data_IF_363541676756
#
_entry.id   IF_363541676756
#
_cell.length_a   1.000
_cell.length_b   1.000
_cell.length_c   1.000
_cell.angle_alpha   90.00
_cell.angle_beta   90.00
_cell.angle_gamma   90.00
#
_symmetry.space_group_name_H-M   'P 1'
#
loop_
_entity.id
_entity.type
_entity.pdbx_description
1 polymer ?
#
# COMPACT_ATOMS: atom_id res chain seq x y z
N UNK A 1 -7.52 12.20 -20.18
CA UNK A 1 -8.86 12.26 -19.60
C UNK A 1 -10.04 13.29 -20.23
N UNK A 2 -11.36 12.84 -20.16
CA UNK A 2 -12.30 13.66 -20.63
C UNK A 2 -12.86 14.27 -20.19
N UNK A 3 -13.33 15.45 -19.62
CA UNK A 3 -14.43 15.78 -18.64
C UNK A 3 -15.53 17.12 -19.37
N UNK A 4 -16.55 17.38 -18.92
CA UNK A 4 -17.42 17.47 -19.67
C UNK A 4 -16.88 19.50 -19.04
N UNK A 5 -17.12 20.10 -19.59
CA UNK A 5 -16.56 21.96 -19.81
C UNK A 5 -17.19 22.69 -18.56
N UNK A 6 -18.72 22.32 -18.27
CA UNK A 6 -19.29 22.55 -16.64
C UNK A 6 -18.50 22.74 -15.78
N UNK A 7 -17.85 21.06 -15.90
CA UNK A 7 -17.21 20.46 -14.31
C UNK A 7 -15.66 20.15 -14.23
N UNK A 8 -14.94 20.52 -15.31
CA UNK A 8 -13.77 19.40 -15.72
C UNK A 8 -12.84 21.03 -14.82
N UNK A 9 -13.00 22.08 -13.77
CA UNK A 9 -12.33 23.00 -12.85
C UNK A 9 -12.23 22.26 -11.69
N UNK A 10 -13.63 21.51 -11.31
CA UNK A 10 -13.77 20.97 -10.21
C UNK A 10 -12.87 19.70 -9.97
N UNK A 11 -12.94 19.20 -11.02
CA UNK A 11 -11.81 17.93 -11.03
C UNK A 11 -10.70 17.77 -11.87
N UNK A 12 -10.00 19.16 -11.92
CA UNK A 12 -8.49 19.63 -11.70
C UNK A 12 -7.87 20.60 -10.92
N UNK A 13 -9.16 21.10 -9.90
CA UNK A 13 -8.65 21.89 -8.66
C UNK A 13 -8.03 21.50 -7.76
N UNK A 14 -7.79 20.13 -7.16
CA UNK A 14 -6.88 19.39 -6.17
C UNK A 14 -5.24 19.49 -7.10
N UNK A 15 -4.88 19.57 -8.15
CA UNK A 15 -3.92 19.93 -9.00
C UNK A 15 -3.46 21.10 -8.60
N UNK A 16 -4.32 22.03 -8.73
CA UNK A 16 -4.10 23.43 -8.75
C UNK A 16 -3.68 23.76 -7.27
N UNK A 17 -4.45 23.19 -6.33
CA UNK A 17 -3.66 23.66 -4.67
C UNK A 17 -2.06 22.89 -4.62
N UNK A 18 -2.37 21.74 -4.82
CA UNK A 18 -1.03 20.38 -4.71
C UNK A 18 0.13 21.34 -5.11
N UNK A 19 0.73 21.59 -4.70
CA UNK A 19 2.25 21.97 -4.80
C UNK A 19 3.09 20.69 -5.90
N UNK A 20 4.06 20.64 -6.48
CA UNK A 20 3.99 19.74 -7.83
C UNK A 20 4.87 18.73 -6.94
N UNK A 21 5.04 17.34 -6.73
CA UNK A 21 5.63 16.30 -6.28
C UNK A 21 5.89 14.93 -7.30
N UNK A 22 7.40 14.83 -7.06
CA UNK A 22 7.68 13.45 -8.19
C UNK A 22 6.87 12.48 -7.87
N UNK A 23 6.55 11.81 -7.08
CA UNK A 23 5.37 10.80 -6.96
C UNK A 23 4.03 10.89 -6.73
N UNK A 24 3.44 12.26 -7.54
CA UNK A 24 1.68 12.49 -7.88
C UNK A 24 1.91 13.00 -9.35
N UNK A 25 0.98 12.54 -10.10
CA UNK A 25 0.83 13.02 -11.39
C UNK A 25 0.42 14.53 -11.57
N UNK A 26 1.18 15.52 -12.61
CA UNK A 26 0.58 16.68 -12.42
C UNK A 26 -0.24 16.77 -13.87
N UNK A 27 -0.92 17.96 -13.90
CA UNK A 27 -1.64 17.67 -15.08
C UNK A 27 -0.53 18.89 -16.31
N UNK A 28 -0.32 17.85 -17.72
CA UNK A 28 0.57 18.34 -18.51
C UNK A 28 -0.10 19.56 -18.94
N UNK A 29 -1.36 19.43 -19.85
CA UNK A 29 -2.00 20.29 -20.29
C UNK A 29 -3.41 20.41 -20.52
N UNK A 30 -4.40 21.08 -20.50
CA UNK A 30 -6.11 21.32 -20.88
C UNK A 30 -5.97 21.90 -21.81
N UNK A 31 -6.43 21.12 -22.96
CA UNK A 31 -7.41 21.56 -24.17
C UNK A 31 -8.62 22.00 -23.91
N UNK A 32 -9.25 22.92 -24.36
CA UNK A 32 -11.06 23.86 -24.16
C UNK A 32 -11.45 23.07 -25.53
N UNK A 33 -12.52 22.28 -26.10
CA UNK A 33 -13.30 22.03 -27.11
C UNK A 33 -15.02 22.89 -26.25
N UNK A 34 -15.58 22.91 -27.43
CA UNK A 34 -16.96 23.47 -27.69
C UNK A 34 -18.22 23.18 -26.46
N UNK A 35 -17.98 22.02 -25.90
CA UNK A 35 -18.63 21.07 -24.99
C UNK A 35 -17.84 20.08 -23.64
N UNK A 36 -16.13 20.11 -24.08
CA UNK A 36 -15.12 19.09 -23.26
C UNK A 36 -14.23 19.93 -22.94
N UNK A 37 -13.55 19.08 -21.72
CA UNK A 37 -12.03 19.44 -21.64
C UNK A 37 -11.33 18.29 -21.65
N UNK A 38 -10.17 18.58 -22.38
CA UNK A 38 -8.86 17.42 -22.37
C UNK A 38 -8.45 17.75 -21.96
N UNK A 39 -8.01 16.37 -20.55
CA UNK A 39 -7.01 17.08 -19.69
C UNK A 39 -5.56 15.77 -20.32
N UNK A 40 -4.69 16.49 -20.52
CA UNK A 40 -3.70 15.39 -20.83
C UNK A 40 -2.72 15.05 -19.44
N UNK A 41 -2.14 13.93 -19.10
CA UNK A 41 -1.29 13.66 -18.41
C UNK A 41 -0.19 12.72 -19.29
N UNK A 42 1.13 12.54 -18.58
CA UNK A 42 2.18 11.60 -18.54
C UNK A 42 2.01 10.10 -18.76
N UNK A 43 2.16 9.30 -19.41
CA UNK A 43 1.50 7.91 -19.92
C UNK A 43 2.41 7.18 -18.61
N UNK A 44 2.36 6.22 -18.20
CA UNK A 44 2.27 4.98 -17.17
C UNK A 44 2.72 4.14 -17.73
N UNK A 45 3.44 3.29 -16.73
CA UNK A 45 4.23 2.06 -17.12
C UNK A 45 3.51 0.59 -16.18
N UNK A 46 2.28 0.53 -16.16
CA UNK A 46 1.70 -0.28 -15.16
C UNK A 46 1.46 0.20 -13.74
N UNK A 47 0.59 -0.38 -13.12
CA UNK A 47 -0.11 -0.18 -11.73
C UNK A 47 0.59 -1.15 -10.55
N UNK A 48 1.06 -0.98 -9.51
CA UNK A 48 1.32 -1.33 -8.44
C UNK A 48 0.59 -2.96 -8.12
N UNK A 49 -0.72 -3.19 -8.68
CA UNK A 49 -1.78 -3.80 -7.95
C UNK A 49 -1.39 -5.16 -9.09
N UNK A 50 -1.19 -4.55 -10.13
CA UNK A 50 -0.97 -6.01 -10.92
C UNK A 50 0.56 -6.16 -11.02
N UNK A 51 1.40 -4.95 -10.86
CA UNK A 51 2.78 -5.27 -10.52
C UNK A 51 3.66 -6.93 -9.12
N UNK A 52 2.23 -6.31 -7.95
CA UNK A 52 2.49 -7.44 -7.21
C UNK A 52 1.63 -9.09 -7.28
N UNK A 53 0.32 -8.78 -8.01
CA UNK A 53 0.09 -10.17 -8.80
C UNK A 53 0.98 -10.62 -9.41
N UNK A 54 1.85 -10.23 -10.77
CA UNK A 54 2.90 -10.83 -11.44
C UNK A 54 3.87 -11.09 -10.23
N UNK A 55 4.50 -10.77 -9.85
CA UNK A 55 5.77 -11.08 -8.81
C UNK A 55 5.25 -12.21 -7.10
N UNK A 56 4.04 -12.27 -7.34
CA UNK A 56 3.37 -12.98 -5.92
C UNK A 56 3.41 -12.11 -5.14
N UNK A 57 4.69 -11.63 -4.28
CA UNK A 57 4.61 -10.73 -3.16
C UNK A 57 6.11 -10.33 -3.34
N UNK A 58 6.93 -9.00 -2.80
CA UNK A 58 7.95 -8.20 -3.04
C UNK A 58 9.26 -8.70 -2.03
N UNK A 59 10.65 -8.58 -2.25
CA UNK A 59 11.31 -8.21 -1.02
C UNK A 59 11.17 -7.47 -0.50
N UNK A 60 11.63 -7.39 0.58
CA UNK A 60 11.60 -6.32 2.10
C UNK A 60 12.19 -4.74 0.97
N UNK A 61 13.32 -5.15 0.45
CA UNK A 61 13.88 -3.73 -0.26
C UNK A 61 13.31 -2.97 -1.22
N UNK A 62 12.69 -3.98 -1.93
CA UNK A 62 12.14 -3.34 -3.24
C UNK A 62 10.44 -2.94 -2.36
N UNK A 63 10.03 -3.90 -1.57
CA UNK A 63 9.00 -2.85 -0.91
C UNK A 63 9.09 -1.74 -0.12
N UNK A 64 9.92 -1.46 0.66
CA UNK A 64 10.51 -0.28 1.04
C UNK A 64 10.91 0.78 0.33
N UNK A 65 11.58 0.62 -0.99
CA UNK A 65 11.87 1.93 -2.07
C UNK A 65 10.73 1.86 -2.63
N UNK A 66 9.85 0.77 -3.00
CA UNK A 66 8.62 1.81 -3.38
C UNK A 66 7.18 1.78 -2.79
N UNK A 67 7.46 1.67 -1.43
CA UNK A 67 6.33 1.93 0.02
C UNK A 67 6.77 3.05 0.37
N UNK A 68 7.85 4.12 0.08
CA UNK A 68 8.36 5.16 0.79
C UNK A 68 8.15 6.31 -0.39
N UNK A 69 8.05 5.63 -1.79
CA UNK A 69 7.24 6.68 -2.69
C UNK A 69 5.75 6.89 -2.14
N UNK A 70 4.97 6.16 -2.17
CA UNK A 70 3.56 6.14 -1.94
C UNK A 70 3.47 6.60 -0.65
N UNK A 71 3.88 6.67 0.40
CA UNK A 71 3.88 7.41 2.00
C UNK A 71 4.16 8.91 1.24
N UNK A 72 5.49 9.34 0.56
CA UNK A 72 5.82 10.09 0.52
C UNK A 72 4.64 11.37 -0.32
N UNK A 73 4.23 10.82 -1.52
CA UNK A 73 2.97 11.10 -2.07
C UNK A 73 2.04 11.70 -1.18
N UNK A 74 1.39 10.41 -0.08
CA UNK A 74 0.35 10.62 1.12
C UNK A 74 0.55 12.12 2.05
N UNK A 75 1.77 11.52 2.11
CA UNK A 75 2.61 12.66 3.16
C UNK A 75 2.08 14.24 2.82
N UNK A 76 2.89 14.42 1.20
CA UNK A 76 2.77 15.34 1.00
C UNK A 76 1.28 16.69 0.52
N UNK A 77 0.48 15.46 -0.13
CA UNK A 77 -1.07 15.74 0.22
C UNK A 77 -1.51 16.11 1.50
N UNK A 78 -1.46 15.36 2.37
CA UNK A 78 -2.02 15.51 3.99
C UNK A 78 -1.84 17.16 4.10
N UNK A 79 -0.51 16.98 3.87
CA UNK A 79 0.37 18.45 4.46
C UNK A 79 -0.08 19.74 3.48
N UNK A 80 -0.84 19.38 2.32
CA UNK A 80 -1.49 20.11 1.53
C UNK A 80 -3.34 20.37 1.78
N UNK A 81 -3.10 20.01 2.67
CA UNK A 81 -4.62 19.60 3.39
C UNK A 81 -5.87 19.04 1.91
N UNK A 82 -5.57 17.67 1.97
CA UNK A 82 -6.36 16.90 0.61
C UNK A 82 -5.90 15.65 1.47
N UNK A 83 -6.99 15.18 1.44
CA UNK A 83 -7.30 13.73 1.72
C UNK A 83 -7.64 12.91 0.88
N UNK A 84 -7.17 11.76 0.44
CA UNK A 84 -6.91 10.93 -0.58
C UNK A 84 -8.39 9.86 -0.83
N UNK A 85 -8.71 9.22 0.66
CA UNK A 85 -10.22 8.96 1.11
C UNK A 85 -10.39 7.09 -0.50
N UNK A 86 -10.18 6.99 -1.07
CA UNK A 86 -9.70 5.94 -2.00
C UNK A 86 -8.60 5.41 -2.30
N UNK A 87 -7.45 5.02 -0.91
CA UNK A 87 -5.88 4.39 -1.33
C UNK A 87 -5.65 2.84 -1.64
N UNK A 88 -5.46 2.35 -2.65
CA UNK A 88 -4.94 1.11 -3.10
C UNK A 88 -3.79 1.40 -3.62
N UNK A 89 -3.53 0.30 -4.22
CA UNK A 89 -2.42 -0.32 -5.16
C UNK A 89 -2.56 0.33 -6.66
N UNK A 90 -3.40 0.42 -6.79
CA UNK A 90 -3.91 0.57 -8.05
C UNK A 90 -3.54 1.79 -8.50
N UNK A 91 -4.24 2.69 -7.67
CA UNK A 91 -3.76 4.48 -7.87
C UNK A 91 -2.68 4.58 -7.54
N UNK A 92 -1.23 4.06 -7.85
CA UNK A 92 -0.22 3.90 -7.81
C UNK A 92 0.47 3.27 -8.98
N UNK A 93 1.23 4.27 -9.97
CA UNK A 93 1.39 3.53 -11.04
C UNK A 93 2.86 3.91 -11.86
N UNK A 94 3.64 3.18 -12.26
CA UNK A 94 5.19 3.40 -12.78
C UNK A 94 5.09 4.89 -14.15
N UNK A 95 5.81 5.89 -13.42
CA UNK A 95 6.37 6.34 -14.31
C UNK A 95 7.60 6.40 -15.19
N UNK A 96 8.18 5.45 -15.02
CA UNK A 96 9.36 4.92 -16.11
C UNK A 96 8.85 3.14 -16.28
N UNK A 97 9.64 2.61 -16.91
CA UNK A 97 10.03 1.62 -17.79
C UNK A 97 10.82 0.53 -16.86
N UNK A 98 11.16 1.31 -16.64
CA UNK A 98 12.52 0.30 -15.22
C UNK A 98 11.49 0.24 -14.29
N UNK A 99 10.24 1.01 -13.84
CA UNK A 99 9.72 0.64 -13.07
C UNK A 99 10.24 0.75 -11.47
N UNK A 100 10.92 1.58 -11.50
CA UNK A 100 11.68 1.97 -10.13
C UNK A 100 10.92 3.21 -9.65
N UNK A 101 9.95 4.08 -10.54
CA UNK A 101 9.84 5.31 -9.41
C UNK A 101 8.02 5.23 -10.13
N UNK A 102 7.42 5.87 -8.64
CA UNK A 102 5.99 5.27 -8.58
C UNK A 102 5.50 6.94 -8.59
N UNK A 103 4.11 7.37 -9.26
CA UNK A 103 3.40 8.30 -9.10
C UNK A 103 1.72 7.64 -8.72
N UNK A 104 1.48 8.81 -7.60
CA UNK A 104 -0.43 8.74 -7.44
C UNK A 104 -0.77 9.05 -8.90
N UNK A 105 -1.94 8.32 -9.34
CA UNK A 105 -2.20 8.30 -11.01
C UNK A 105 -3.25 9.76 -10.94
N UNK A 106 -4.33 9.81 -10.15
CA UNK A 106 -4.87 10.79 -10.21
C UNK A 106 -5.70 11.22 -8.87
N UNK A 107 -6.14 12.79 -8.87
CA UNK A 107 -6.54 13.16 -7.48
C UNK A 107 -7.69 13.65 -7.96
N UNK A 108 -8.56 13.29 -8.92
CA UNK A 108 -9.86 13.70 -8.94
C UNK A 108 -10.96 13.22 -8.19
N UNK A 109 -10.99 12.19 -7.50
CA UNK A 109 -12.01 11.74 -6.04
C UNK A 109 -11.19 12.04 -4.99
N UNK A 110 -10.11 13.12 -4.67
CA UNK A 110 -9.61 13.57 -3.39
C UNK A 110 -10.83 14.75 -2.51
N UNK A 111 -10.56 14.87 -1.51
CA UNK A 111 -11.12 15.39 -0.77
C UNK A 111 -10.12 17.22 -0.18
N UNK A 112 -10.60 18.31 -0.70
CA UNK A 112 -9.65 18.95 -0.35
C UNK A 112 -10.14 19.83 0.75
N UNK A 113 -9.48 19.71 2.42
CA UNK A 113 -10.31 19.96 3.32
C UNK A 113 -9.66 21.30 3.70
N UNK A 114 -10.84 22.10 4.46
CA UNK A 114 -10.55 23.49 5.26
C UNK A 114 -9.65 23.37 6.47
N UNK A 115 -8.46 24.07 6.50
CA UNK A 115 -7.63 24.06 7.49
C UNK A 115 -7.48 22.69 8.31
N UNK A 116 -7.45 22.38 9.33
CA UNK A 116 -6.80 21.60 9.85
C UNK A 116 -7.74 19.83 10.29
N UNK A 117 -8.74 20.58 10.11
CA UNK A 117 -10.07 19.32 10.10
C UNK A 117 -10.42 18.53 8.70
N UNK A 118 -9.77 17.29 9.25
CA UNK A 118 -10.02 16.11 8.23
C UNK A 118 -11.48 15.30 8.29
N UNK A 119 -11.91 15.32 8.80
CA UNK A 119 -13.45 15.04 9.14
C UNK A 119 -13.97 14.62 7.87
N UNK A 120 -14.43 13.21 7.68
CA UNK A 120 -14.72 13.00 6.39
C UNK A 120 -16.17 12.24 6.53
N UNK A 121 -17.76 12.29 6.08
CA UNK A 121 -19.15 11.66 6.49
C UNK A 121 -18.96 10.21 5.03
N UNK A 122 -18.04 10.56 3.88
CA UNK A 122 -18.51 9.74 2.63
C UNK A 122 -17.93 8.15 2.87
N UNK A 123 -18.53 7.34 2.35
CA UNK A 123 -18.33 5.74 2.67
C UNK A 123 -18.49 5.43 1.32
N UNK A 124 -17.18 5.13 0.59
CA UNK A 124 -16.81 4.95 -0.45
C UNK A 124 -15.30 4.47 -0.42
N UNK A 125 -15.29 3.12 -1.23
CA UNK A 125 -13.77 2.57 -0.97
C UNK A 125 -14.32 1.04 -1.43
N UNK A 126 -12.36 0.32 -1.82
CA UNK A 126 -12.41 -0.90 -2.13
C UNK A 126 -13.00 -1.73 -0.52
N UNK A 127 -13.80 -2.81 -0.54
CA UNK A 127 -13.51 -3.36 0.79
C UNK A 127 -12.58 -3.85 1.56
N UNK A 128 -11.58 -4.19 0.71
CA UNK A 128 -9.77 -4.69 1.77
C UNK A 128 -9.31 -3.84 1.97
N UNK A 129 -9.75 -2.24 1.89
CA UNK A 129 -9.16 -1.40 2.59
C UNK A 129 -9.68 -0.56 3.09
N UNK A 130 -11.32 -0.33 3.67
CA UNK A 130 -12.01 -0.25 4.55
C UNK A 130 -11.29 -0.27 6.04
N UNK A 131 -11.44 0.86 6.93
CA UNK A 131 -10.79 0.99 8.00
C UNK A 131 -12.64 1.02 9.19
N UNK A 132 -11.79 0.42 10.04
CA UNK A 132 -12.58 -0.45 11.46
C UNK A 132 -14.18 1.37 11.38
N UNK A 133 -12.78 2.42 11.78
CA UNK A 133 -14.31 3.03 12.13
C UNK A 133 -15.22 3.69 10.74
N UNK A 134 -14.97 3.31 9.50
CA UNK A 134 -16.00 3.92 8.28
C UNK A 134 -16.98 2.73 8.54
N UNK A 135 -16.69 1.47 8.93
CA UNK A 135 -17.69 0.56 9.41
C UNK A 135 -18.33 0.88 10.80
N UNK A 136 -18.01 1.69 11.63
CA UNK A 136 -18.47 2.05 12.85
C UNK A 136 -19.23 2.98 13.31
N UNK A 137 -18.97 3.82 12.73
CA UNK A 137 -19.50 5.42 12.97
C UNK A 137 -20.58 5.83 12.39
N UNK A 138 -21.87 6.21 12.92
CA UNK A 138 -22.84 6.80 12.08
C UNK A 138 -22.69 8.00 11.18
N UNK A 139 -21.39 8.96 12.13
CA UNK A 139 -20.88 10.59 11.89
C UNK A 139 -20.09 10.57 10.82
N UNK A 140 -19.31 11.57 11.30
CA UNK A 140 -17.57 11.72 10.70
C UNK A 140 -16.59 10.54 10.98
N UNK A 141 -15.21 10.46 10.42
CA UNK A 141 -14.20 9.88 10.08
C UNK A 141 -12.91 10.82 10.28
N UNK A 142 -11.48 10.29 11.00
CA UNK A 142 -10.92 11.33 10.57
C UNK A 142 -9.94 10.73 9.00
N UNK A 143 -10.46 11.31 7.96
CA UNK A 143 -9.91 11.19 6.41
C UNK A 143 -8.55 10.42 6.30
N UNK A 144 -7.32 11.39 6.91
CA UNK A 144 -6.00 11.19 7.52
C UNK A 144 -6.05 10.09 8.10
N UNK A 145 -6.17 9.36 8.80
CA UNK A 145 -5.81 8.25 9.37
C UNK A 145 -6.58 7.22 9.19
N UNK A 146 -7.44 7.22 7.87
CA UNK A 146 -8.35 6.04 7.15
C UNK A 146 -7.67 5.91 6.07
N UNK A 147 -6.73 7.12 5.48
CA UNK A 147 -5.53 6.95 4.25
C UNK A 147 -4.42 6.44 4.85
N UNK A 148 -3.99 6.48 6.64
CA UNK A 148 -3.10 5.81 6.71
C UNK A 148 -3.21 4.08 6.79
N UNK A 149 -4.18 3.82 7.24
CA UNK A 149 -4.67 2.46 7.50
C UNK A 149 -4.91 1.82 6.25
N UNK A 150 -5.39 2.51 4.88
CA UNK A 150 -4.72 2.13 3.63
C UNK A 150 -3.91 2.08 3.41
N UNK A 151 -2.97 2.66 3.86
CA UNK A 151 -1.04 2.20 4.22
C UNK A 151 -0.72 1.26 4.45
N UNK A 152 -1.22 1.12 5.57
CA UNK A 152 -1.04 -0.45 6.61
C UNK A 152 -1.59 -1.45 5.46
N UNK A 153 -2.82 -1.82 4.92
CA UNK A 153 -3.33 -2.45 4.25
C UNK A 153 -2.35 -2.84 2.78
N UNK A 154 -1.33 -1.65 2.02
CA UNK A 154 -0.92 -1.65 1.42
C UNK A 154 0.68 -2.04 1.31
N UNK A 155 1.09 -1.66 2.32
CA UNK A 155 2.42 -2.69 2.96
C UNK A 155 2.45 -4.01 3.40
N UNK A 156 1.35 -4.71 3.81
CA UNK A 156 1.28 -6.09 4.36
C UNK A 156 0.81 -6.60 2.61
N UNK A 157 0.21 -6.19 1.57
CA UNK A 157 -0.29 -6.59 0.60
C UNK A 157 1.13 -6.54 -0.39
N UNK A 158 2.13 -5.78 -0.18
CA UNK A 158 3.26 -6.06 -0.97
C UNK A 158 4.15 -6.95 -0.42
N UNK A 159 4.78 -6.94 0.69
CA UNK A 159 5.13 -7.95 1.55
C UNK A 159 4.91 -9.39 1.71
N UNK A 160 3.08 -9.37 1.92
CA UNK A 160 2.81 -11.04 1.87
C UNK A 160 2.04 -11.40 0.47
N UNK A 161 1.92 -10.49 -0.17
CA UNK A 161 1.39 -11.10 -1.04
C UNK A 161 -0.63 -11.48 -1.57
N UNK A 162 -1.26 -11.07 -0.14
CA UNK A 162 -2.54 -11.27 0.04
C UNK A 162 -3.04 -10.26 0.86
N UNK A 163 -4.46 -9.89 0.85
CA UNK A 163 -4.76 -8.45 1.94
C UNK A 163 -4.75 -9.44 3.44
N UNK A 164 -4.52 -8.39 4.17
CA UNK A 164 -4.44 -8.52 5.93
C UNK A 164 -6.05 -8.79 6.42
N UNK A 165 -6.86 -8.87 5.63
CA UNK A 165 -8.23 -8.96 5.56
C UNK A 165 -9.23 -9.56 4.69
N UNK A 166 -9.28 -10.57 4.74
CA UNK A 166 -10.08 -11.59 3.65
C UNK A 166 -10.96 -12.54 4.20
N UNK A 167 -12.27 -12.49 3.07
CA UNK A 167 -13.04 -13.41 3.08
C UNK A 167 -13.98 -13.35 2.16
N UNK A 168 -14.82 -14.67 1.76
CA UNK A 168 -15.75 -14.74 0.80
C UNK A 168 -17.28 -14.29 1.47
N UNK A 169 -17.51 -14.03 2.45
CA UNK A 169 -18.34 -13.45 2.63
C UNK A 169 -18.32 -12.21 3.16
N UNK A 170 -18.91 -11.08 2.93
CA UNK A 170 -18.73 -9.70 2.97
C UNK A 170 -18.97 -9.47 4.83
N UNK A 171 -19.95 -10.19 5.42
CA UNK A 171 -19.92 -9.66 6.91
C UNK A 171 -18.76 -10.13 7.32
N UNK A 172 -18.48 -11.13 7.55
CA UNK A 172 -17.36 -11.75 7.93
C UNK A 172 -15.74 -10.94 7.23
N UNK A 173 -15.78 -10.76 7.01
CA UNK A 173 -14.88 -9.68 6.43
C UNK A 173 -14.85 -8.36 6.97
N UNK A 174 -16.19 -7.73 7.58
CA UNK A 174 -16.09 -6.73 8.10
C UNK A 174 -15.99 -6.90 9.60
N UNK A 175 -16.41 -8.00 10.07
CA UNK A 175 -15.92 -8.58 11.52
C UNK A 175 -14.17 -8.51 11.81
N UNK A 176 -13.48 -9.37 10.81
CA UNK A 176 -12.18 -9.33 10.56
C UNK A 176 -11.94 -7.91 11.26
N UNK A 177 -12.03 -6.94 9.89
CA UNK A 177 -11.88 -5.62 10.15
C UNK A 177 -12.17 -4.95 11.19
N UNK A 178 -13.31 -4.71 11.96
CA UNK A 178 -14.12 -4.03 13.22
C UNK A 178 -13.06 -5.06 14.33
N UNK A 179 -12.62 -5.85 14.06
CA UNK A 179 -11.80 -6.63 15.15
C UNK A 179 -9.99 -6.51 15.14
N UNK A 180 -9.65 -6.07 13.89
CA UNK A 180 -8.52 -5.88 13.88
C UNK A 180 -7.27 -6.79 13.50
N UNK A 181 -7.78 -8.17 13.44
CA UNK A 181 -7.60 -9.45 13.81
C UNK A 181 -7.01 -9.83 12.70
N UNK A 182 -5.52 -9.94 12.39
CA UNK A 182 -4.72 -10.14 10.87
C UNK A 182 -3.79 -11.05 11.32
N UNK A 183 -3.05 -12.07 10.82
CA UNK A 183 -1.78 -12.56 10.94
C UNK A 183 -0.68 -11.86 9.85
N UNK A 184 0.40 -11.46 10.39
CA UNK A 184 2.03 -11.23 10.01
C UNK A 184 2.59 -12.73 10.05
N UNK A 185 2.56 -13.35 8.60
CA UNK A 185 4.29 -14.46 8.52
C UNK A 185 5.14 -14.37 8.93
N UNK A 186 5.78 -14.90 9.38
CA UNK A 186 7.38 -15.01 10.10
C UNK A 186 8.59 -14.72 9.11
N UNK A 187 8.16 -14.75 7.96
CA UNK A 187 8.97 -13.91 6.99
C UNK A 187 9.39 -12.61 6.58
N UNK A 188 8.18 -12.18 7.33
CA UNK A 188 8.53 -10.60 7.47
C UNK A 188 9.17 -10.16 8.55
N UNK A 189 10.30 -9.29 8.70
CA UNK A 189 11.17 -8.71 9.86
C UNK A 189 10.82 -7.90 10.98
N UNK A 190 11.16 -7.95 11.85
CA UNK A 190 10.67 -7.69 12.84
C UNK A 190 9.98 -6.43 12.90
N UNK A 191 11.01 -5.10 12.20
CA UNK A 191 10.51 -4.04 11.76
C UNK A 191 9.53 -3.73 11.04
N UNK A 192 9.49 -4.47 9.88
CA UNK A 192 8.17 -4.32 8.85
C UNK A 192 6.69 -4.94 10.05
N UNK A 193 7.16 -5.43 10.66
CA UNK A 193 5.74 -6.22 11.55
C UNK A 193 5.93 -5.11 12.61
N UNK A 194 6.50 -4.76 12.82
CA UNK A 194 6.31 -3.12 14.15
C UNK A 194 5.57 -2.23 13.06
N UNK A 195 6.07 -1.94 12.22
CA UNK A 195 5.37 -0.86 10.98
C UNK A 195 4.07 -1.32 10.75
N UNK A 196 3.84 -2.46 9.66
CA UNK A 196 2.02 -3.00 9.94
C UNK A 196 1.07 -2.69 10.86
N UNK A 197 2.07 -3.01 11.85
CA UNK A 197 0.68 -2.91 13.20
C UNK A 197 0.80 -1.43 13.79
N UNK A 198 1.45 -0.66 14.05
CA UNK A 198 1.28 0.70 13.90
C UNK A 198 0.28 1.66 12.60
N UNK A 199 0.17 0.90 11.73
CA UNK A 199 -0.59 1.42 10.59
C UNK A 199 -2.39 1.00 10.92
N UNK A 200 -1.62 -0.56 11.00
CA UNK A 200 -3.02 -1.14 11.68
C UNK A 200 -3.88 -0.84 12.75
N UNK A 201 -3.58 -0.47 13.37
CA UNK A 201 -3.86 -0.03 14.86
C UNK A 201 -5.65 0.18 14.56
N UNK A 202 -6.47 -0.62 15.78
CA UNK A 202 -8.01 -0.26 15.52
C UNK A 202 -8.13 1.07 15.58
N UNK A 203 -7.70 1.51 16.97
CA UNK A 203 -8.09 3.03 17.44
C UNK A 203 -7.46 3.98 16.73
N UNK A 204 -8.29 5.29 15.44
CA UNK A 204 -7.36 5.66 14.30
C UNK A 204 -6.29 6.70 15.16
N UNK A 205 -6.72 6.97 16.19
CA UNK A 205 -5.69 8.12 16.69
C UNK A 205 -4.35 7.51 17.74
N UNK A 206 -4.52 6.00 17.37
CA UNK A 206 -3.04 5.72 17.50
C UNK A 206 -2.13 4.84 16.54
N UNK A 207 -2.83 5.49 15.18
CA UNK A 207 -1.71 5.09 13.87
C UNK A 207 -0.62 6.36 13.80
N UNK A 208 0.58 6.01 13.47
CA UNK A 208 1.53 7.00 12.74
C UNK A 208 1.03 8.09 11.80
N UNK A 209 1.32 9.01 11.40
CA UNK A 209 0.94 10.08 10.72
C UNK A 209 1.91 9.61 9.26
N UNK A 210 1.26 10.41 8.34
CA UNK A 210 2.04 9.76 7.13
C UNK A 210 3.49 10.40 6.88
N UNK A 211 3.76 11.50 7.85
CA UNK A 211 5.26 12.39 7.78
C UNK A 211 5.91 11.04 8.82
N UNK A 212 5.29 10.60 10.04
CA UNK A 212 6.05 10.42 10.54
C UNK A 212 6.04 8.75 10.04
N UNK A 213 5.60 7.85 9.56
CA UNK A 213 6.15 6.87 8.44
C UNK A 213 7.15 6.76 8.09
N UNK A 214 7.20 8.28 7.52
CA UNK A 214 8.78 8.10 6.19
C UNK A 214 9.69 7.80 7.29
N UNK A 215 9.77 8.38 8.64
CA UNK A 215 10.70 8.26 9.72
C UNK A 215 10.95 7.01 10.50
N UNK A 216 10.21 6.05 10.00
CA UNK A 216 9.90 4.98 10.87
C UNK A 216 11.12 3.77 10.26
N UNK A 217 12.17 3.47 11.65
CA UNK A 217 13.44 2.71 11.60
C UNK A 217 13.36 1.09 9.91
N UNK A 218 12.19 0.91 9.69
CA UNK A 218 12.25 0.32 8.58
C UNK A 218 12.80 0.24 7.49
N UNK A 219 12.66 1.53 7.01
CA UNK A 219 12.92 2.00 6.11
C UNK A 219 14.43 1.64 5.78
N UNK A 220 15.79 2.66 7.25
CA UNK A 220 16.85 2.51 7.16
C UNK A 220 17.37 1.30 7.40
N UNK A 221 16.55 0.66 7.91
CA UNK A 221 17.40 -1.27 8.28
C UNK A 221 17.48 -2.01 6.85
N UNK A 222 16.66 -1.80 5.73
CA UNK A 222 16.69 -2.22 4.50
C UNK A 222 17.03 -1.07 3.13
N UNK A 223 17.03 -0.16 3.21
CA UNK A 223 17.92 0.74 2.74
C UNK A 223 19.51 0.95 2.54
N UNK A 224 20.04 0.39 3.58
CA UNK A 224 21.53 0.35 3.60
C UNK A 224 22.37 -0.53 3.11
N UNK A 225 23.34 -0.10 2.69
CA UNK A 225 24.20 -1.00 1.97
C UNK A 225 24.72 -2.11 2.63
N UNK A 226 23.91 -3.42 2.24
CA UNK A 226 24.89 -3.93 3.67
C UNK A 226 23.59 -5.04 4.28
N UNK A 227 22.54 -4.74 4.24
CA UNK A 227 21.56 -6.09 4.56
C UNK A 227 21.14 -7.48 3.45
N UNK A 228 22.28 -8.05 4.01
CA UNK A 228 21.79 -9.57 3.42
C UNK A 228 20.63 -10.21 4.46
N UNK A 229 19.39 -10.36 3.21
CA UNK A 229 18.67 -11.10 4.22
C UNK A 229 18.90 -12.28 4.62
N UNK A 230 18.80 -12.54 6.25
CA UNK A 230 18.89 -13.36 7.16
C UNK A 230 18.07 -14.75 5.77
N UNK A 231 18.13 -15.04 5.31
CA UNK A 231 17.10 -16.33 5.16
C UNK A 231 17.50 -16.94 5.81
N UNK A 232 16.45 -17.25 6.81
CA UNK A 232 16.29 -18.15 7.96
C UNK A 232 16.40 -19.76 6.99
N UNK A 233 17.04 -19.95 6.28
CA UNK A 233 17.10 -21.17 5.54
C UNK A 233 16.76 -22.05 6.39
N UNK A 234 15.52 -22.69 5.99
CA UNK A 234 15.34 -23.75 6.17
C UNK A 234 16.34 -24.74 5.94
N UNK A 235 17.08 -24.73 6.84
CA UNK A 235 17.79 -26.10 6.67
C UNK A 235 16.74 -27.32 6.45
N UNK A 236 16.75 -27.57 5.63
CA UNK A 236 16.26 -29.48 5.31
C UNK A 236 16.60 -29.91 5.85
N UNK A 237 16.61 -30.46 6.44
CA UNK A 237 16.91 -31.51 7.30
C UNK A 237 16.68 -32.72 6.64
N UNK A 238 17.67 -32.85 5.37
CA UNK A 238 18.16 -33.64 4.82
C UNK A 238 18.16 -35.50 5.60
N UNK A 239 17.44 -36.08 5.58
CA UNK A 239 17.50 -38.04 5.87
C UNK A 239 18.82 -38.20 5.49
N UNK A 240 19.30 -38.94 6.44
CA UNK A 240 20.99 -39.42 5.84
C UNK A 240 20.37 -39.99 4.89
N UNK A 241 21.07 -40.49 4.07
CA UNK A 241 21.35 -41.33 2.74
C UNK A 241 22.13 -42.76 3.12
N UNK A 242 21.41 -43.73 3.50
CA UNK A 242 21.65 -44.79 3.90
C UNK A 242 22.37 -45.91 2.79
N UNK A 243 24.07 -45.24 2.23
CA UNK A 243 24.71 -46.04 1.65
C UNK A 243 24.64 -47.82 1.83
N UNK A 244 23.71 -48.49 1.55
CA UNK A 244 23.81 -50.19 1.44
C UNK A 244 24.69 -50.49 0.66
N UNK A 245 26.02 -50.72 1.01
CA UNK A 245 26.97 -51.92 -0.01
C UNK A 245 26.26 -53.39 0.62
N UNK A 246 25.77 -53.29 -0.56
CA UNK A 246 25.77 -55.11 -1.07
C UNK A 246 27.04 -55.59 -1.09
N UNK A 247 27.26 -56.27 -0.08
CA UNK A 247 28.53 -58.13 0.13
C UNK A 247 28.84 -58.20 1.52
N UNK A 248 27.58 -59.26 1.95
CA UNK A 248 28.31 -60.28 2.83
C UNK A 248 27.06 -61.09 2.84
N UNK A 249 26.74 -62.02 2.00
CA UNK A 249 26.29 -62.97 2.80
C UNK A 249 27.24 -64.29 3.37
N UNK A 250 27.25 -63.96 4.37
CA UNK A 250 27.41 -65.48 5.25
C UNK A 250 27.53 -65.21 6.91
N UNK A 251 27.48 -66.18 8.00
CA UNK A 251 27.36 -65.89 9.30
C UNK A 251 26.55 -64.83 9.91
N UNK A 252 25.45 -65.02 11.20
CA UNK A 252 25.05 -66.11 11.78
C UNK A 252 23.78 -66.89 11.97
N UNK A 253 24.20 -68.41 11.79
CA UNK A 253 22.95 -69.29 12.85
C UNK A 253 23.37 -68.74 13.96
N UNK A 254 22.49 -68.92 14.95
CA UNK A 254 21.69 -69.34 15.66
C UNK A 254 20.74 -68.21 16.63
#
# INVERSE_FOLDING_TARGET
QVFPLKHYQDKIRPYIQLPSHRNITGVVEVILGDTKAYVFFEKDFGDMHSYVRSCKRLREEEAARLFKQIVSAVAHCHQSAIVLGDLKLRKFVFSNEERTQLRLESLEDTHIIKGEDDALSDKHGCPAYVSPEILNTTGTYSGKSADVWSLGVMLYTLLVGRYPFHDSDPSTLFSKIRRGQFCIPDHVSPKARCLIRSLLRREPSERLTAPEILLHPWFEAVLEPGYTDQETGTSDQIVPEYHGDSDDISSFFC
#
